data_IF_110241717444
#
_entry.id   IF_110241717444
#
_cell.length_a   1.000
_cell.length_b   1.000
_cell.length_c   1.000
_cell.angle_alpha   90.00
_cell.angle_beta   90.00
_cell.angle_gamma   90.00
#
_symmetry.space_group_name_H-M   'P 1'
#
loop_
_entity.id
_entity.type
_entity.pdbx_description
1 polymer ?
#
# COMPACT_ATOMS: atom_id res chain seq x y z
N UNK A 1 15.36 -26.74 -6.55
CA UNK A 1 14.54 -26.82 -5.47
C UNK A 1 15.39 -25.81 -4.82
N UNK A 2 15.49 -24.23 -5.60
CA UNK A 2 16.46 -23.36 -4.99
C UNK A 2 15.63 -22.25 -5.79
N UNK A 3 15.59 -20.66 -5.33
CA UNK A 3 15.09 -19.84 -6.11
C UNK A 3 13.43 -19.26 -5.96
N UNK A 4 12.70 -19.44 -4.96
CA UNK A 4 11.52 -18.68 -5.05
C UNK A 4 11.55 -18.05 -3.43
N UNK A 5 12.40 -17.10 -3.37
CA UNK A 5 12.16 -16.06 -2.16
C UNK A 5 12.57 -14.99 -2.88
N UNK A 6 12.04 -14.34 -3.76
CA UNK A 6 11.92 -12.93 -4.01
C UNK A 6 11.30 -12.21 -2.43
N UNK A 7 12.13 -12.00 -1.83
CA UNK A 7 11.58 -11.46 -0.14
C UNK A 7 10.34 -9.76 -0.86
N UNK A 8 9.20 -10.08 -0.63
CA UNK A 8 8.38 -8.84 -0.42
C UNK A 8 9.43 -7.81 -0.27
N UNK A 9 9.31 -6.68 -0.78
CA UNK A 9 10.32 -5.56 -0.66
C UNK A 9 9.24 -4.74 0.31
N UNK A 10 7.58 -4.96 0.80
CA UNK A 10 6.91 -4.55 1.55
C UNK A 10 6.44 -4.74 2.37
N UNK A 11 7.44 -6.17 2.72
CA UNK A 11 6.89 -7.23 3.92
C UNK A 11 7.40 -6.38 5.48
N UNK A 12 8.28 -5.03 5.30
CA UNK A 12 8.63 -4.77 6.50
C UNK A 12 8.31 -3.09 6.19
N UNK A 13 7.31 -2.72 7.40
CA UNK A 13 6.82 -0.98 7.79
C UNK A 13 7.43 -0.95 8.86
N UNK A 14 8.34 0.27 8.77
CA UNK A 14 8.86 1.37 9.94
C UNK A 14 9.48 -0.01 10.82
N UNK A 15 9.79 -1.00 10.93
CA UNK A 15 10.52 -2.07 11.55
C UNK A 15 9.58 -2.76 12.04
N UNK A 16 8.07 -3.00 11.43
CA UNK A 16 7.06 -3.63 11.88
C UNK A 16 6.86 -4.61 10.55
N UNK A 17 6.23 -6.00 11.04
CA UNK A 17 6.01 -6.77 9.93
C UNK A 17 4.75 -6.01 9.26
N UNK A 18 4.87 -5.87 7.74
CA UNK A 18 3.72 -5.55 6.91
C UNK A 18 2.18 -6.47 7.38
N UNK A 19 2.46 -7.58 7.39
CA UNK A 19 1.02 -8.87 7.82
C UNK A 19 0.26 -8.28 9.12
N UNK A 20 1.32 -7.88 9.87
CA UNK A 20 0.56 -7.21 11.35
C UNK A 20 -0.25 -6.36 11.01
N UNK A 21 -0.63 -5.83 9.94
CA UNK A 21 -1.39 -4.22 10.09
C UNK A 21 -2.74 -4.25 8.95
N UNK A 22 -4.02 -4.67 9.60
CA UNK A 22 -4.65 -4.01 9.15
C UNK A 22 -4.98 -2.82 7.86
N UNK A 23 -4.48 -2.95 6.74
CA UNK A 23 -4.48 -2.13 5.84
C UNK A 23 -4.65 -2.17 4.41
N UNK A 24 -5.26 -2.82 3.77
CA UNK A 24 -5.51 -3.07 2.26
C UNK A 24 -7.42 -2.52 1.31
N UNK A 25 -7.20 -2.25 0.36
CA UNK A 25 -8.26 -2.05 -0.20
C UNK A 25 -9.19 -3.00 -0.44
N UNK A 26 -10.69 -2.44 -0.64
CA UNK A 26 -11.50 -3.70 -0.85
C UNK A 26 -12.34 -2.94 -2.24
N UNK A 27 -12.58 -3.91 -2.52
CA UNK A 27 -13.30 -3.48 -4.19
C UNK A 27 -14.71 -4.35 -3.82
N UNK A 28 -15.75 -3.18 -4.40
CA UNK A 28 -17.27 -3.33 -4.16
C UNK A 28 -17.61 -3.51 -6.18
N UNK A 29 -17.22 -4.92 -6.25
CA UNK A 29 -18.13 -5.40 -8.07
C UNK A 29 -19.03 -4.97 -8.28
N UNK A 30 -19.96 -4.64 -7.55
CA UNK A 30 -21.63 -4.12 -7.78
C UNK A 30 -21.23 -2.49 -8.49
N UNK A 31 -20.68 -1.64 -8.19
CA UNK A 31 -19.53 -0.31 -8.02
C UNK A 31 -18.73 -0.57 -8.98
N UNK A 32 -17.73 -1.71 -9.57
CA UNK A 32 -16.27 -1.55 -9.76
C UNK A 32 -17.24 -1.67 -11.41
N UNK A 33 -17.06 -0.34 -12.52
CA UNK A 33 -17.50 -0.39 -13.89
C UNK A 33 -16.01 -0.48 -14.43
N UNK A 34 -15.18 -1.29 -13.88
CA UNK A 34 -13.75 -1.86 -14.98
C UNK A 34 -13.00 -0.45 -15.59
N UNK A 35 -12.86 0.72 -14.94
CA UNK A 35 -12.36 1.56 -15.44
C UNK A 35 -11.01 1.30 -15.64
N UNK A 36 -9.98 0.72 -14.63
CA UNK A 36 -8.60 0.44 -14.33
C UNK A 36 -7.92 1.36 -13.78
N UNK A 37 -8.57 2.77 -13.49
CA UNK A 37 -7.92 3.88 -12.70
C UNK A 37 -6.94 2.94 -11.52
N UNK A 38 -7.83 2.56 -10.96
CA UNK A 38 -6.85 2.07 -9.80
C UNK A 38 -5.57 1.28 -9.97
N UNK A 39 -5.97 0.72 -11.41
CA UNK A 39 -4.20 -0.60 -11.78
C UNK A 39 -3.63 0.44 -12.09
N UNK A 40 -3.52 1.87 -12.52
CA UNK A 40 -2.45 2.46 -13.21
C UNK A 40 -2.20 3.07 -12.78
N UNK A 41 -2.79 4.21 -11.02
CA UNK A 41 -2.57 4.77 -10.49
C UNK A 41 -1.90 4.43 -8.99
N UNK A 42 -2.25 3.14 -8.50
CA UNK A 42 -1.35 2.42 -7.37
C UNK A 42 -0.09 2.27 -7.94
N UNK A 43 1.19 2.47 -7.27
CA UNK A 43 2.40 2.95 -7.67
C UNK A 43 2.64 1.97 -8.36
N UNK A 44 3.42 1.93 -9.60
CA UNK A 44 3.78 0.98 -10.25
C UNK A 44 4.92 -0.12 -9.74
N UNK A 45 5.56 0.08 -8.55
CA UNK A 45 6.55 -0.70 -7.61
C UNK A 45 5.42 -1.74 -6.81
N UNK A 46 3.94 -1.31 -6.20
CA UNK A 46 3.78 -1.94 -5.36
C UNK A 46 2.24 -3.15 -5.94
N UNK A 47 2.28 -3.06 -7.50
CA UNK A 47 0.97 -3.71 -7.86
C UNK A 47 0.09 -3.95 -6.93
N UNK A 48 -0.86 -3.36 -6.47
CA UNK A 48 -1.80 -4.03 -5.44
C UNK A 48 -3.15 -4.16 -6.39
N UNK A 49 -3.47 -3.66 -6.94
CA UNK A 49 -4.56 -4.07 -7.75
C UNK A 49 -3.98 -4.97 -9.03
N UNK A 50 -4.92 -5.81 -9.64
CA UNK A 50 -5.19 -6.57 -10.91
C UNK A 50 -5.89 -5.99 -11.58
N UNK A 51 -6.45 -6.74 -13.34
CA UNK A 51 -7.25 -6.64 -13.81
C UNK A 51 -7.63 -7.69 -14.42
N UNK A 52 -8.71 -8.17 -14.13
CA UNK A 52 -9.33 -9.47 -14.50
C UNK A 52 -10.19 -9.29 -15.75
N UNK A 53 -9.31 -9.77 -16.99
CA UNK A 53 -10.33 -9.33 -18.51
C UNK A 53 -11.55 -9.94 -18.86
N UNK A 54 -11.66 -11.35 -18.41
CA UNK A 54 -12.85 -11.92 -18.61
C UNK A 54 -14.23 -11.46 -18.02
N UNK A 55 -14.06 -10.82 -16.56
CA UNK A 55 -15.01 -10.02 -16.10
C UNK A 55 -15.54 -8.50 -16.24
N UNK A 56 -14.09 -7.94 -16.48
CA UNK A 56 -14.01 -6.92 -16.90
C UNK A 56 -14.39 -5.91 -15.80
N UNK A 57 -13.21 -6.37 -14.81
CA UNK A 57 -13.00 -5.71 -12.86
C UNK A 57 -12.03 -5.65 -12.50
N UNK A 58 -11.64 -4.78 -12.18
CA UNK A 58 -10.24 -4.47 -11.04
C UNK A 58 -10.29 -5.42 -9.54
N UNK A 59 -9.19 -6.38 -9.75
CA UNK A 59 -8.96 -6.96 -8.20
C UNK A 59 -8.09 -6.71 -6.86
N UNK A 60 -7.55 -7.17 -6.35
CA UNK A 60 -6.83 -6.68 -5.11
C UNK A 60 -5.78 -8.07 -5.30
N UNK A 61 -4.80 -8.06 -5.87
CA UNK A 61 -3.96 -9.06 -6.26
C UNK A 61 -2.85 -9.21 -5.24
N UNK A 62 -2.56 -8.27 -4.25
CA UNK A 62 -1.54 -8.08 -3.47
C UNK A 62 -1.99 -7.41 -2.76
N UNK A 63 -2.83 -7.40 -1.25
CA UNK A 63 -3.59 -6.58 -0.27
C UNK A 63 -2.26 -5.93 0.01
N UNK A 64 -1.15 -6.55 0.74
CA UNK A 64 -0.08 -6.24 1.69
C UNK A 64 1.21 -5.51 1.21
N UNK A 65 1.11 -5.68 0.04
CA UNK A 65 1.73 -4.44 -0.98
C UNK A 65 1.42 -3.01 -0.86
N UNK A 66 -0.29 -2.92 -0.23
CA UNK A 66 -0.35 -1.45 -0.28
C UNK A 66 0.20 -0.71 0.72
N UNK A 67 0.12 -0.07 0.90
CA UNK A 67 1.02 1.49 1.77
C UNK A 67 -0.04 1.83 2.69
N UNK A 68 0.26 1.63 4.13
CA UNK A 68 0.09 1.87 4.74
C UNK A 68 -0.24 3.04 5.15
N UNK A 69 -1.69 3.45 5.85
CA UNK A 69 -1.67 4.95 5.33
C UNK A 69 -2.56 5.51 4.26
N UNK A 70 -2.01 4.97 3.26
CA UNK A 70 -2.22 5.88 1.83
C UNK A 70 -3.30 5.40 1.36
N UNK A 71 -5.22 5.84 0.89
CA UNK A 71 -5.98 5.77 0.19
C UNK A 71 -6.14 6.25 -1.07
N UNK A 72 -5.70 6.75 -1.78
CA UNK A 72 -5.41 7.39 -3.01
C UNK A 72 -6.08 6.70 -3.90
N UNK A 73 -6.32 5.55 -4.21
CA UNK A 73 -7.34 4.59 -4.65
C UNK A 73 -8.79 4.74 -4.44
N UNK A 74 -8.85 4.83 -3.17
CA UNK A 74 -10.56 5.29 -2.49
C UNK A 74 -11.12 6.68 -3.00
N UNK A 75 -10.22 7.37 -2.48
CA UNK A 75 -10.53 9.03 -3.16
C UNK A 75 -10.50 9.25 -4.66
N UNK A 76 -9.57 8.59 -4.86
CA UNK A 76 -9.84 8.81 -6.86
C UNK A 76 -10.76 8.16 -7.18
N UNK A 77 -11.44 6.81 -6.77
CA UNK A 77 -12.27 6.30 -7.47
C UNK A 77 -13.99 7.17 -7.48
N UNK A 78 -14.38 7.59 -8.94
CA UNK A 78 -15.47 7.99 -9.26
C UNK A 78 -16.61 7.20 -8.45
N UNK A 79 -16.31 5.76 -8.91
CA UNK A 79 -17.37 5.05 -8.26
C UNK A 79 -17.95 4.70 -6.94
N UNK A 80 -17.16 4.75 -6.08
CA UNK A 80 -17.21 4.87 -4.73
C UNK A 80 -16.84 3.27 -4.59
N UNK A 81 -16.04 2.61 -5.85
CA UNK A 81 -15.68 1.25 -4.99
C UNK A 81 -15.00 0.51 -4.43
N UNK A 82 -13.82 1.41 -4.03
CA UNK A 82 -13.11 1.23 -2.92
C UNK A 82 -12.98 1.29 -1.93
N UNK A 83 -12.65 0.61 -0.98
CA UNK A 83 -13.03 0.99 0.58
C UNK A 83 -11.74 0.81 1.42
N UNK A 84 -11.32 1.66 2.25
CA UNK A 84 -10.26 1.52 3.21
C UNK A 84 -10.73 0.85 4.55
N UNK A 85 -9.98 0.49 5.72
CA UNK A 85 -9.73 0.59 6.79
C UNK A 85 -9.90 1.60 7.35
N UNK A 86 -10.44 2.09 8.84
CA UNK A 86 -10.32 3.40 9.34
C UNK A 86 -9.37 3.80 9.61
N UNK A 87 -9.14 5.19 9.36
CA UNK A 87 -7.19 5.85 9.21
C UNK A 87 -7.03 6.07 10.79
N UNK A 88 -8.27 5.70 11.78
CA UNK A 88 -7.42 6.37 12.75
C UNK A 88 -6.87 4.81 13.15
N UNK A 89 -6.81 3.89 13.13
CA UNK A 89 -6.21 2.55 13.06
C UNK A 89 -4.85 2.84 13.18
N UNK A 90 -4.12 3.41 11.44
CA UNK A 90 -2.89 3.78 11.55
C UNK A 90 -2.10 4.56 12.11
N UNK A 91 -3.22 5.69 12.78
CA UNK A 91 -2.83 6.58 13.35
C UNK A 91 -2.14 5.79 14.71
N UNK A 92 -3.05 5.26 15.33
CA UNK A 92 -2.62 4.32 16.74
C UNK A 92 -1.64 3.40 16.36
N UNK A 93 -1.42 2.85 15.70
CA UNK A 93 -0.08 1.94 15.38
C UNK A 93 0.89 2.95 15.18
N UNK A 94 1.04 4.14 13.99
CA UNK A 94 2.10 4.96 14.22
C UNK A 94 1.97 5.44 15.68
N UNK A 95 1.58 5.81 16.94
CA UNK A 95 1.80 5.99 17.93
C UNK A 95 2.83 5.34 19.01
N UNK A 96 2.75 4.03 18.33
CA UNK A 96 3.39 2.59 18.90
C UNK A 96 5.05 2.36 18.14
N UNK A 97 4.79 3.05 17.18
CA UNK A 97 6.35 3.17 16.36
C UNK A 97 7.61 3.34 17.37
N UNK A 98 9.13 2.22 16.76
CA UNK A 98 10.08 2.85 17.88
C UNK A 98 10.46 4.10 17.27
N UNK A 99 10.84 5.34 17.86
CA UNK A 99 11.11 6.19 17.57
C UNK A 99 12.77 6.67 17.32
N UNK A 100 13.53 5.57 17.82
CA UNK A 100 14.77 5.03 17.26
C UNK A 100 14.65 4.62 16.14
N UNK A 101 13.96 4.00 15.53
CA UNK A 101 14.24 3.16 14.26
C UNK A 101 13.37 4.18 13.09
N UNK A 102 12.85 5.25 13.58
CA UNK A 102 12.09 6.03 12.37
C UNK A 102 13.83 7.23 12.30
N UNK A 103 14.16 7.57 13.94
CA UNK A 103 15.47 8.57 13.13
C UNK A 103 16.24 7.59 12.62
N UNK A 104 16.67 6.39 12.61
CA UNK A 104 17.54 5.62 11.64
C UNK A 104 17.19 5.96 10.16
N UNK A 105 16.02 5.89 9.96
CA UNK A 105 15.43 5.60 8.97
C UNK A 105 15.51 6.89 8.15
N UNK A 106 15.07 7.75 8.71
CA UNK A 106 15.59 9.51 8.52
C UNK A 106 17.00 10.05 8.02
N UNK A 107 17.61 9.67 8.90
CA UNK A 107 18.98 9.76 8.89
C UNK A 107 19.31 8.80 7.58
N UNK A 108 18.82 7.48 7.33
CA UNK A 108 19.67 6.84 6.44
C UNK A 108 19.14 7.62 5.00
N UNK A 109 18.04 7.94 5.18
CA UNK A 109 17.18 8.79 4.23
C UNK A 109 18.16 9.76 3.28
N UNK A 110 18.20 11.03 4.26
CA UNK A 110 19.25 12.13 4.16
C UNK A 110 20.41 11.97 3.80
N UNK A 111 21.42 11.07 4.33
CA UNK A 111 22.42 10.80 3.28
C UNK A 111 22.31 10.12 2.32
N UNK A 112 21.18 9.23 1.53
CA UNK A 112 21.33 8.97 1.20
C UNK A 112 20.75 9.64 -0.52
N UNK A 113 19.64 11.09 0.15
CA UNK A 113 19.10 11.88 -1.03
C UNK A 113 19.40 13.24 -0.08
N UNK A 114 21.08 13.71 -0.37
CA UNK A 114 21.42 15.34 0.11
C UNK A 114 20.74 16.48 -0.19
N UNK A 115 19.87 16.45 -1.14
CA UNK A 115 18.89 17.16 -2.09
C UNK A 115 17.76 17.55 -1.15
N UNK A 116 17.03 16.49 -0.37
CA UNK A 116 16.22 16.98 0.61
C UNK A 116 16.46 17.39 2.23
N UNK A 117 18.02 18.22 2.46
CA UNK A 117 18.07 19.25 3.03
C UNK A 117 17.29 20.15 2.25
N UNK A 118 17.10 21.28 3.20
CA UNK A 118 16.85 22.81 2.91
C UNK A 118 18.05 23.42 3.54
#
# INVERSE_FOLDING_TARGET
MSEIKAQNPFAIWHGMPRSSIHWEPKIDEDKCTGCGMCVVTCGEKRNVFGYDFERKKAVVMYPENCMVGCNNCTVGCLWGAITHPDVSEVKKISMELPMDQLRKELDNKLKANPGLLI
#
